data_IF_954673111759
#
_entry.id   IF_954673111759
#
_cell.length_a   1.000
_cell.length_b   1.000
_cell.length_c   1.000
_cell.angle_alpha   90.00
_cell.angle_beta   90.00
_cell.angle_gamma   90.00
#
_symmetry.space_group_name_H-M   'P 1'
#
loop_
_entity.id
_entity.type
_entity.pdbx_description
1 polymer ?
#
# COMPACT_ATOMS: atom_id res chain seq x y z
N UNK A 1 -6.98 10.71 -25.29
CA UNK A 1 -7.02 11.61 -24.44
C UNK A 1 -7.60 10.34 -23.13
N UNK A 2 -9.14 9.66 -23.65
CA UNK A 2 -9.48 8.65 -22.64
C UNK A 2 -8.66 7.54 -22.81
N UNK A 3 -7.70 6.84 -23.46
CA UNK A 3 -6.49 5.87 -23.25
C UNK A 3 -5.53 6.39 -22.08
N UNK A 4 -5.17 7.53 -22.15
CA UNK A 4 -4.24 7.26 -20.84
C UNK A 4 -4.79 7.52 -19.44
N UNK A 5 -6.05 8.22 -19.59
CA UNK A 5 -6.80 8.43 -18.36
C UNK A 5 -7.17 7.18 -17.75
N UNK A 6 -7.82 5.91 -18.63
CA UNK A 6 -8.25 4.86 -18.41
C UNK A 6 -6.64 3.75 -18.17
N UNK A 7 -5.87 3.85 -18.48
CA UNK A 7 -4.34 3.56 -18.12
C UNK A 7 -4.40 3.79 -17.03
N UNK A 8 -4.30 5.00 -16.42
CA UNK A 8 -3.60 5.48 -15.31
C UNK A 8 -4.60 4.74 -14.13
N UNK A 9 -5.98 4.94 -14.13
CA UNK A 9 -7.06 4.38 -13.32
C UNK A 9 -6.49 2.43 -13.28
N UNK A 10 -6.48 2.07 -14.15
CA UNK A 10 -6.15 0.52 -14.20
C UNK A 10 -4.61 0.56 -13.40
N UNK A 11 -3.55 1.24 -13.80
CA UNK A 11 -2.53 1.39 -12.77
C UNK A 11 -2.64 2.06 -11.77
N UNK A 12 -3.42 2.61 -11.29
CA UNK A 12 -3.76 3.07 -9.70
C UNK A 12 -3.93 2.11 -9.11
N UNK A 13 -5.30 1.34 -9.58
CA UNK A 13 -6.32 0.25 -8.89
C UNK A 13 -5.37 -0.76 -8.72
N UNK A 14 -4.34 -1.43 -9.80
CA UNK A 14 -3.22 -2.53 -9.80
C UNK A 14 -2.11 -2.02 -8.44
N UNK A 15 -1.65 -0.62 -8.07
CA UNK A 15 -0.85 -0.39 -7.17
C UNK A 15 -1.03 -0.48 -6.19
N UNK A 16 -2.39 -0.22 -5.61
CA UNK A 16 -3.09 -0.46 -4.22
C UNK A 16 -3.36 -1.60 -3.85
N UNK A 17 -3.99 -2.08 -5.01
CA UNK A 17 -4.06 -3.92 -4.39
C UNK A 17 -2.40 -4.51 -4.10
N UNK A 18 -1.70 -4.21 -5.05
CA UNK A 18 -0.04 -4.68 -4.64
C UNK A 18 0.75 -4.46 -3.55
N UNK A 19 0.67 -3.03 -3.02
CA UNK A 19 0.76 -2.65 -1.85
C UNK A 19 0.31 -2.68 -0.46
N UNK A 20 -1.25 -3.66 -0.77
CA UNK A 20 -2.33 -4.04 0.31
C UNK A 20 -1.09 -5.86 0.56
N UNK A 21 -0.54 -6.37 -0.69
CA UNK A 21 -0.04 -7.78 -0.30
C UNK A 21 1.06 -7.23 0.05
N UNK A 22 1.78 -6.26 -0.51
CA UNK A 22 3.19 -6.22 0.40
C UNK A 22 3.25 -5.97 2.17
N UNK A 23 2.19 -5.08 2.20
CA UNK A 23 1.89 -4.75 3.51
C UNK A 23 1.52 -5.76 4.33
N UNK A 24 0.65 -6.38 3.97
CA UNK A 24 0.60 -8.31 4.51
C UNK A 24 1.69 -8.93 4.93
N UNK A 25 3.30 -8.79 3.88
CA UNK A 25 4.16 -9.49 3.53
C UNK A 25 4.74 -9.29 4.61
N UNK A 26 5.14 -7.27 5.09
CA UNK A 26 5.97 -6.83 5.99
C UNK A 26 5.32 -7.33 7.32
N UNK A 27 3.92 -7.22 7.77
CA UNK A 27 3.62 -7.47 8.86
C UNK A 27 4.16 -9.23 9.21
N UNK A 28 4.07 -10.38 8.27
CA UNK A 28 4.34 -11.75 8.40
C UNK A 28 5.80 -11.40 8.96
N UNK A 29 6.83 -10.62 8.21
CA UNK A 29 8.08 -10.43 8.94
C UNK A 29 8.16 -9.62 9.96
N UNK A 30 7.69 -8.40 10.70
CA UNK A 30 7.55 -8.10 11.80
C UNK A 30 7.11 -9.21 13.26
N UNK A 31 6.54 -10.06 12.73
CA UNK A 31 6.10 -11.70 13.78
C UNK A 31 7.17 -11.69 13.34
N UNK A 32 7.96 -12.40 12.30
CA UNK A 32 8.74 -13.35 12.80
C UNK A 32 10.24 -12.43 13.22
N UNK A 33 10.12 -11.48 13.14
CA UNK A 33 11.17 -10.53 13.43
C UNK A 33 10.95 -10.11 15.42
N UNK A 34 9.73 -10.45 15.43
CA UNK A 34 9.34 -10.21 16.85
C UNK A 34 9.58 -12.03 17.60
N UNK A 35 9.56 -12.85 17.04
CA UNK A 35 9.23 -14.22 17.41
C UNK A 35 11.21 -14.42 17.69
N UNK A 36 11.80 -13.72 16.85
CA UNK A 36 13.56 -14.01 17.20
C UNK A 36 13.92 -13.20 17.97
N UNK A 37 12.69 -12.26 18.90
CA UNK A 37 13.57 -11.23 19.71
C UNK A 37 14.16 -10.02 19.38
N UNK A 38 14.05 -9.28 18.20
CA UNK A 38 14.62 -8.46 17.29
C UNK A 38 13.53 -7.79 17.57
N UNK A 39 13.15 -7.12 18.78
CA UNK A 39 12.23 -5.62 19.04
C UNK A 39 12.06 -4.55 17.97
N UNK A 40 13.11 -3.85 18.04
CA UNK A 40 13.67 -2.52 17.07
C UNK A 40 13.14 -2.85 15.84
N UNK A 41 13.97 -4.33 15.10
CA UNK A 41 13.12 -4.60 13.73
C UNK A 41 11.60 -4.52 13.43
N UNK A 42 11.24 -5.77 14.56
CA UNK A 42 9.85 -5.61 14.78
C UNK A 42 8.88 -4.27 14.42
N UNK A 43 8.87 -2.99 14.98
CA UNK A 43 8.60 -2.21 15.56
C UNK A 43 8.62 -1.11 13.76
N UNK A 44 10.45 -1.43 13.31
CA UNK A 44 10.02 -0.60 12.00
C UNK A 44 9.54 -0.81 11.17
N UNK A 45 9.26 -2.58 10.81
CA UNK A 45 8.65 -3.52 10.07
C UNK A 45 7.38 -2.68 10.21
N UNK A 46 6.80 -2.83 11.47
CA UNK A 46 5.29 -2.23 11.56
C UNK A 46 5.13 -1.20 11.35
N UNK A 47 5.77 0.16 11.25
CA UNK A 47 5.97 1.50 10.79
C UNK A 47 5.67 0.84 9.62
N UNK A 48 7.01 0.96 9.27
CA UNK A 48 6.90 0.34 6.84
C UNK A 48 5.77 0.15 6.68
N UNK A 49 5.10 -1.12 7.05
CA UNK A 49 3.59 -1.46 7.03
C UNK A 49 2.38 -0.25 6.93
N UNK A 50 2.30 -0.12 8.40
CA UNK A 50 1.39 1.73 8.47
C UNK A 50 1.30 2.78 7.58
N UNK A 51 2.65 2.89 6.95
CA UNK A 51 3.10 4.19 6.29
C UNK A 51 2.49 3.55 4.82
N UNK A 52 2.47 2.06 4.11
CA UNK A 52 2.08 1.53 3.10
C UNK A 52 0.40 2.02 3.34
N UNK A 53 -0.11 1.64 4.00
CA UNK A 53 -1.12 1.62 4.75
C UNK A 53 -2.28 3.37 4.20
N UNK A 54 -1.28 3.91 4.91
CA UNK A 54 -1.43 5.27 4.99
C UNK A 54 -1.18 6.03 3.30
N UNK A 55 -0.63 5.42 2.49
CA UNK A 55 0.16 5.47 0.78
C UNK A 55 -1.42 5.16 0.61
N UNK A 56 -1.45 4.24 0.77
CA UNK A 56 -2.41 3.15 -0.41
C UNK A 56 -4.39 4.42 0.32
N UNK A 57 -4.37 4.61 1.11
CA UNK A 57 -5.86 5.59 1.92
C UNK A 57 -5.59 6.69 1.17
N UNK A 58 -4.57 7.60 0.73
CA UNK A 58 -4.32 8.52 -0.45
C UNK A 58 -4.03 8.36 -1.45
N UNK A 59 -3.68 7.23 -2.05
CA UNK A 59 -3.99 6.76 -3.71
C UNK A 59 -5.61 6.79 -3.81
N UNK A 60 -6.35 5.85 -2.91
CA UNK A 60 -7.74 5.61 -2.86
C UNK A 60 -8.68 6.76 -2.86
N UNK A 61 -7.94 7.48 -2.50
CA UNK A 61 -8.78 9.13 -2.20
C UNK A 61 -8.36 10.15 -4.21
N UNK A 62 -7.34 10.16 -4.39
CA UNK A 62 -6.77 10.30 -5.87
C UNK A 62 -7.38 9.53 -7.08
N UNK A 63 -7.68 8.10 -6.73
CA UNK A 63 -8.27 7.59 -7.86
C UNK A 63 -10.08 7.60 -7.98
N UNK A 64 -10.47 8.06 -6.51
CA UNK A 64 -11.96 8.81 -6.68
C UNK A 64 -12.18 9.58 -7.45
N UNK A 65 -10.98 10.66 -7.71
CA UNK A 65 -10.93 12.22 -7.86
C UNK A 65 -11.17 12.01 -9.06
N UNK A 66 -10.09 10.80 -9.49
CA UNK A 66 -9.47 10.86 -10.98
C UNK A 66 -11.58 9.79 -11.75
N UNK A 67 -12.16 9.17 -10.92
CA UNK A 67 -13.40 8.83 -11.69
C UNK A 67 -14.31 9.66 -11.34
N UNK A 68 -14.45 10.69 -10.91
CA UNK A 68 -15.62 11.74 -10.10
C UNK A 68 -15.19 12.79 -11.61
N UNK A 69 -14.17 13.16 -11.85
CA UNK A 69 -13.91 14.03 -13.04
C UNK A 69 -14.25 13.54 -14.31
N UNK A 70 -15.39 12.02 -14.20
CA UNK A 70 -15.62 11.36 -15.90
C UNK A 70 -16.75 11.91 -16.51
#
# INVERSE_FOLDING_TARGET
MADKREKLEILLKHLIGHNKDHAAEIKGLAETAKELGMEEASELLLKGMKEMDASNATLSIALDKIAKES
#
